data_IF_109585876803
#
_entry.id   IF_109585876803
#
_cell.length_a   1.000
_cell.length_b   1.000
_cell.length_c   1.000
_cell.angle_alpha   90.00
_cell.angle_beta   90.00
_cell.angle_gamma   90.00
#
_symmetry.space_group_name_H-M   'P 1'
#
loop_
_entity.id
_entity.type
_entity.pdbx_description
1 polymer ?
#
# COMPACT_ATOMS: atom_id res chain seq x y z
N UNK A 1 57.69 -33.36 -6.15
CA UNK A 1 58.41 -32.16 -5.42
C UNK A 1 56.95 -31.13 -5.65
N UNK A 2 56.75 -29.97 -4.67
CA UNK A 2 55.50 -28.99 -4.71
C UNK A 2 56.17 -28.04 -5.55
N UNK A 3 55.10 -27.37 -6.14
CA UNK A 3 54.69 -25.97 -5.73
C UNK A 3 53.84 -25.67 -6.54
N UNK A 4 52.44 -24.76 -5.92
CA UNK A 4 51.17 -24.54 -6.70
C UNK A 4 51.16 -23.21 -7.39
N UNK A 5 50.05 -23.21 -8.13
CA UNK A 5 49.33 -22.11 -8.54
C UNK A 5 49.77 -20.91 -7.93
N UNK A 6 49.47 -19.91 -9.32
CA UNK A 6 48.87 -18.74 -8.80
C UNK A 6 48.32 -17.95 -10.11
N UNK A 7 47.07 -17.72 -10.07
CA UNK A 7 45.95 -16.67 -10.85
C UNK A 7 46.55 -15.67 -12.06
N UNK A 8 45.36 -16.15 -12.97
CA UNK A 8 45.09 -14.90 -13.58
C UNK A 8 43.66 -15.34 -14.53
N UNK A 9 42.93 -13.94 -14.44
CA UNK A 9 41.13 -14.15 -14.59
C UNK A 9 41.03 -14.05 -16.37
N UNK A 10 39.98 -14.53 -16.79
CA UNK A 10 39.53 -13.80 -17.90
C UNK A 10 37.97 -14.27 -18.52
N UNK A 11 37.36 -13.45 -19.06
CA UNK A 11 35.94 -13.53 -19.37
C UNK A 11 36.11 -14.22 -20.75
N UNK A 12 35.10 -14.54 -20.81
CA UNK A 12 33.78 -14.44 -22.55
C UNK A 12 33.08 -16.09 -22.70
N UNK A 13 31.81 -15.79 -23.54
CA UNK A 13 30.78 -16.29 -24.11
C UNK A 13 30.57 -18.14 -24.34
N UNK A 14 30.05 -18.54 -23.92
CA UNK A 14 29.07 -19.23 -24.74
C UNK A 14 27.43 -19.66 -24.14
N UNK A 15 26.63 -20.02 -24.48
CA UNK A 15 25.70 -19.55 -25.37
C UNK A 15 25.34 -21.02 -26.29
N UNK A 16 23.82 -21.22 -25.97
CA UNK A 16 23.51 -22.26 -26.90
C UNK A 16 23.41 -23.81 -27.07
N UNK A 17 22.53 -24.86 -26.46
CA UNK A 17 22.01 -25.69 -27.16
C UNK A 17 22.65 -27.09 -27.51
N UNK A 18 22.61 -28.46 -26.80
CA UNK A 18 22.63 -29.28 -27.78
C UNK A 18 21.24 -30.44 -27.25
N UNK A 19 19.86 -30.62 -28.63
CA UNK A 19 19.01 -31.16 -27.83
C UNK A 19 19.71 -32.49 -28.25
N UNK A 20 19.44 -33.77 -27.79
CA UNK A 20 19.26 -35.20 -28.48
C UNK A 20 17.88 -35.75 -27.46
N UNK A 21 17.42 -36.84 -28.91
CA UNK A 21 16.00 -37.13 -27.88
C UNK A 21 16.17 -38.65 -27.52
N UNK A 22 15.12 -39.46 -26.93
CA UNK A 22 15.28 -40.95 -27.00
C UNK A 22 13.89 -41.31 -26.21
N UNK A 23 13.09 -41.78 -26.91
CA UNK A 23 11.78 -42.30 -26.64
C UNK A 23 11.62 -43.54 -26.12
N UNK A 24 10.34 -44.12 -25.39
CA UNK A 24 9.37 -44.77 -26.05
C UNK A 24 8.01 -44.80 -24.92
N UNK A 25 6.71 -44.39 -25.07
CA UNK A 25 5.73 -45.58 -24.49
C UNK A 25 5.30 -44.75 -23.75
N UNK A 26 3.97 -44.06 -23.29
CA UNK A 26 2.42 -44.13 -22.94
C UNK A 26 2.17 -44.74 -21.82
N UNK A 27 1.89 -43.95 -20.33
CA UNK A 27 0.27 -43.87 -20.36
C UNK A 27 -0.26 -42.83 -19.90
N UNK A 28 -1.28 -42.34 -19.91
CA UNK A 28 -2.23 -41.19 -19.75
C UNK A 28 -2.75 -40.70 -18.13
N UNK A 29 -2.26 -39.71 -17.78
CA UNK A 29 -2.87 -39.08 -16.52
C UNK A 29 -2.55 -37.66 -16.72
N UNK A 30 -3.45 -36.51 -16.79
CA UNK A 30 -2.88 -35.54 -16.63
C UNK A 30 -2.12 -35.17 -15.60
N UNK A 31 -0.87 -34.64 -15.65
CA UNK A 31 0.46 -34.62 -14.70
C UNK A 31 -0.69 -33.40 -13.96
N UNK A 32 -1.08 -33.73 -12.47
CA UNK A 32 -1.67 -32.98 -11.51
C UNK A 32 -0.41 -31.84 -11.23
N UNK A 33 -0.13 -30.98 -11.65
CA UNK A 33 0.65 -29.88 -11.14
C UNK A 33 0.55 -29.55 -10.02
N UNK A 34 1.76 -29.84 -9.10
CA UNK A 34 1.37 -29.22 -7.55
C UNK A 34 1.00 -28.03 -7.27
N UNK A 35 -0.16 -27.60 -6.44
CA UNK A 35 -0.17 -25.77 -6.28
C UNK A 35 1.25 -25.26 -5.88
N UNK A 36 1.52 -24.32 -6.60
CA UNK A 36 2.69 -23.48 -6.73
C UNK A 36 2.43 -22.89 -5.28
N UNK A 37 3.26 -23.22 -4.20
CA UNK A 37 3.61 -23.21 -3.04
C UNK A 37 3.07 -21.18 -2.60
N UNK A 38 1.61 -21.20 -1.86
CA UNK A 38 1.48 -19.54 -1.77
C UNK A 38 2.23 -19.33 -0.65
N UNK A 39 3.19 -18.35 -1.32
CA UNK A 39 4.68 -18.19 0.27
C UNK A 39 4.17 -16.82 0.69
N UNK A 40 3.59 -17.09 1.98
CA UNK A 40 3.43 -16.00 2.89
C UNK A 40 4.49 -16.07 4.09
N UNK A 41 4.61 -15.36 4.78
CA UNK A 41 5.40 -15.61 6.01
C UNK A 41 4.44 -15.20 7.15
N UNK A 42 4.26 -15.60 8.51
CA UNK A 42 3.38 -14.96 9.40
C UNK A 42 4.57 -14.87 10.64
N UNK A 43 4.57 -14.27 11.66
CA UNK A 43 5.67 -14.18 12.48
C UNK A 43 4.42 -13.45 14.22
N UNK A 44 5.33 -13.78 15.21
CA UNK A 44 4.16 -13.73 16.48
C UNK A 44 5.19 -13.02 17.56
N UNK A 45 4.51 -12.63 18.06
CA UNK A 45 5.20 -11.45 19.29
C UNK A 45 4.29 -11.99 20.44
N UNK A 46 4.77 -11.59 21.47
CA UNK A 46 4.03 -11.58 22.79
C UNK A 46 3.30 -10.09 23.21
N UNK A 47 2.12 -10.23 23.77
CA UNK A 47 1.58 -9.03 23.99
C UNK A 47 1.92 -8.03 25.22
N UNK A 48 3.06 -8.28 25.80
CA UNK A 48 3.44 -7.96 27.14
C UNK A 48 5.25 -6.85 27.17
N UNK A 49 5.31 -6.83 26.19
CA UNK A 49 6.28 -6.50 25.94
C UNK A 49 6.93 -5.22 25.56
N UNK A 50 7.03 -3.87 25.95
CA UNK A 50 7.83 -2.42 26.06
C UNK A 50 9.24 -3.03 25.98
N UNK A 51 9.90 -3.38 25.58
CA UNK A 51 11.35 -3.12 25.22
C UNK A 51 11.23 -3.02 23.48
N UNK A 52 12.36 -3.11 22.53
CA UNK A 52 12.37 -3.51 21.21
C UNK A 52 12.17 -4.68 21.01
N UNK A 53 11.30 -5.08 19.43
CA UNK A 53 11.10 -6.37 18.71
C UNK A 53 11.93 -7.31 19.24
N UNK A 54 11.73 -9.02 19.68
CA UNK A 54 12.68 -9.64 20.13
C UNK A 54 13.77 -10.04 18.61
N UNK A 55 15.07 -9.83 19.00
CA UNK A 55 15.91 -10.41 17.92
C UNK A 55 16.11 -11.53 16.94
N UNK A 56 14.65 -12.94 17.49
CA UNK A 56 14.35 -13.70 16.92
C UNK A 56 13.07 -14.01 17.39
N UNK A 57 11.79 -13.34 16.20
CA UNK A 57 10.56 -13.47 16.53
C UNK A 57 10.27 -14.78 16.02
N UNK A 58 9.26 -16.13 16.77
CA UNK A 58 8.72 -17.12 16.06
C UNK A 58 8.15 -16.61 14.83
N UNK A 59 8.20 -17.62 13.82
CA UNK A 59 8.04 -17.43 12.49
C UNK A 59 7.72 -18.35 11.53
N UNK A 60 6.45 -18.45 11.20
CA UNK A 60 6.04 -19.99 10.53
C UNK A 60 5.61 -19.44 8.69
N UNK A 61 6.29 -20.53 8.18
CA UNK A 61 5.97 -20.59 6.90
C UNK A 61 5.10 -21.72 6.70
N UNK A 62 3.79 -21.15 6.77
CA UNK A 62 2.74 -22.00 6.47
C UNK A 62 2.41 -22.81 4.79
N UNK A 63 2.74 -23.84 4.37
CA UNK A 63 2.37 -24.70 3.16
C UNK A 63 1.03 -25.13 2.69
N UNK A 64 0.16 -24.81 3.55
CA UNK A 64 -1.19 -25.62 3.45
C UNK A 64 -2.33 -24.47 4.15
N UNK A 65 -3.50 -24.55 3.44
CA UNK A 65 -4.45 -23.04 4.20
C UNK A 65 -4.86 -23.73 5.77
N UNK A 66 -4.54 -24.97 6.38
CA UNK A 66 -4.98 -25.11 7.33
C UNK A 66 -4.11 -24.86 8.55
N UNK A 67 -2.56 -24.72 7.75
CA UNK A 67 -1.32 -24.13 9.04
C UNK A 67 -1.78 -22.74 8.93
N UNK A 68 -2.23 -21.68 8.89
CA UNK A 68 -3.04 -20.65 8.67
C UNK A 68 -4.09 -20.55 9.88
N UNK A 69 -5.22 -21.09 9.56
CA UNK A 69 -5.86 -21.18 10.49
C UNK A 69 -5.52 -21.54 11.59
N UNK A 70 -4.74 -22.81 11.84
CA UNK A 70 -4.38 -23.64 12.42
C UNK A 70 -3.23 -22.14 13.86
N UNK A 71 -2.46 -21.44 13.26
CA UNK A 71 -2.13 -20.27 13.54
C UNK A 71 -2.71 -19.24 14.37
N UNK A 72 -3.53 -18.89 13.66
CA UNK A 72 -4.80 -18.47 14.16
C UNK A 72 -4.99 -18.52 15.37
N UNK A 73 -5.89 -19.84 15.35
CA UNK A 73 -6.67 -20.09 16.56
C UNK A 73 -5.68 -20.23 17.79
N UNK A 74 -4.07 -21.15 17.15
CA UNK A 74 -3.25 -20.88 18.56
C UNK A 74 -2.56 -19.05 18.85
N UNK A 75 -2.53 -18.73 17.75
CA UNK A 75 -2.43 -17.17 18.34
C UNK A 75 -3.18 -16.08 19.39
N UNK A 76 -4.49 -16.68 19.10
CA UNK A 76 -5.79 -16.44 19.97
C UNK A 76 -5.42 -17.29 21.42
N UNK A 77 -5.31 -18.64 21.56
CA UNK A 77 -5.63 -18.93 22.67
C UNK A 77 -4.28 -19.00 23.54
N UNK A 78 -3.37 -18.29 22.97
CA UNK A 78 -2.06 -17.93 23.82
C UNK A 78 -1.36 -16.91 23.63
N UNK A 79 -2.37 -15.84 23.67
CA UNK A 79 -2.62 -14.55 23.43
C UNK A 79 -1.15 -13.86 22.71
N UNK A 80 -0.78 -14.43 21.36
CA UNK A 80 0.09 -13.95 20.78
C UNK A 80 -0.01 -12.92 19.28
N UNK A 81 -0.15 -11.49 19.25
CA UNK A 81 0.15 -10.92 18.24
C UNK A 81 0.38 -11.43 17.14
N UNK A 82 -0.10 -11.07 15.70
CA UNK A 82 0.58 -12.21 14.73
C UNK A 82 0.83 -10.82 13.50
N UNK A 83 1.90 -10.70 13.37
CA UNK A 83 2.28 -9.78 11.63
C UNK A 83 2.41 -11.25 10.68
N UNK A 84 1.58 -10.72 9.57
CA UNK A 84 1.52 -11.24 7.86
C UNK A 84 2.31 -10.69 7.24
N UNK A 85 2.95 -11.10 6.45
CA UNK A 85 3.82 -10.93 5.36
C UNK A 85 3.20 -11.88 3.85
N UNK A 86 3.51 -11.03 3.05
CA UNK A 86 3.73 -11.83 1.40
C UNK A 86 5.28 -11.53 0.60
N UNK A 87 5.20 -10.38 0.16
CA UNK A 87 6.34 -9.50 -0.33
C UNK A 87 7.57 -8.88 0.30
N UNK A 88 6.62 -8.41 1.56
CA UNK A 88 7.38 -7.39 2.17
C UNK A 88 7.64 -6.01 2.10
N UNK A 89 7.10 -5.49 1.22
CA UNK A 89 7.28 -3.82 0.81
C UNK A 89 6.74 -3.06 1.90
N UNK A 90 6.57 -3.64 3.15
CA UNK A 90 5.90 -2.58 3.92
C UNK A 90 6.84 -1.86 3.98
N UNK A 91 6.44 -0.24 4.27
CA UNK A 91 7.34 1.01 4.16
C UNK A 91 7.64 1.09 5.37
N UNK A 92 6.90 0.71 6.55
CA UNK A 92 7.57 0.83 7.76
C UNK A 92 7.70 -0.45 8.13
N UNK A 93 8.36 -1.74 7.80
CA UNK A 93 8.21 -2.57 8.13
C UNK A 93 7.58 -3.42 8.98
N UNK A 94 6.19 -3.43 9.16
CA UNK A 94 5.15 -3.91 9.63
C UNK A 94 5.15 -5.61 9.16
N UNK A 95 5.48 -5.48 7.94
CA UNK A 95 5.67 -6.86 7.28
C UNK A 95 7.16 -7.71 7.34
N UNK A 96 7.71 -8.33 7.93
CA UNK A 96 9.15 -8.72 7.72
C UNK A 96 9.70 -9.62 6.47
N UNK A 97 9.53 -8.94 4.74
CA UNK A 97 10.20 -9.35 3.71
C UNK A 97 10.09 -10.67 3.56
N UNK A 98 9.10 -11.63 2.68
CA UNK A 98 9.36 -13.11 1.88
C UNK A 98 9.44 -13.03 0.66
N UNK A 99 9.65 -14.23 -0.04
CA UNK A 99 9.67 -14.24 -1.41
C UNK A 99 8.36 -14.00 -2.37
N UNK A 100 8.43 -13.15 -3.47
CA UNK A 100 7.18 -12.42 -3.82
C UNK A 100 6.36 -13.95 -5.20
N UNK A 101 5.11 -13.71 -5.21
CA UNK A 101 4.38 -14.39 -6.57
C UNK A 101 4.36 -13.41 -6.86
N UNK A 102 5.38 -13.16 -8.14
CA UNK A 102 5.80 -12.59 -9.21
C UNK A 102 4.21 -12.19 -10.40
N UNK A 103 3.56 -11.60 -11.00
CA UNK A 103 2.45 -10.89 -12.02
C UNK A 103 3.54 -11.58 -12.98
N UNK A 104 4.73 -11.31 -13.50
CA UNK A 104 5.13 -11.34 -14.55
C UNK A 104 4.96 -12.81 -15.63
N UNK A 105 4.74 -13.73 -14.78
CA UNK A 105 4.04 -15.05 -15.20
C UNK A 105 2.70 -14.82 -15.75
N UNK A 106 1.79 -13.32 -16.16
CA UNK A 106 0.84 -13.74 -17.28
C UNK A 106 1.59 -12.68 -18.51
N UNK A 107 2.33 -12.40 -18.31
CA UNK A 107 3.13 -11.69 -19.97
C UNK A 107 3.75 -13.10 -20.18
N UNK A 108 4.76 -14.30 -19.66
CA UNK A 108 4.60 -15.13 -19.94
C UNK A 108 4.23 -16.34 -20.91
N UNK A 109 2.58 -16.57 -20.48
CA UNK A 109 1.48 -17.04 -20.77
C UNK A 109 0.59 -16.18 -21.83
N UNK A 110 0.80 -15.07 -21.79
CA UNK A 110 0.19 -14.49 -22.60
C UNK A 110 0.60 -12.96 -23.19
N UNK A 111 0.78 -12.37 -24.61
CA UNK A 111 1.25 -11.16 -24.90
C UNK A 111 0.09 -10.31 -25.07
N UNK A 112 -1.28 -10.86 -25.00
CA UNK A 112 -2.19 -9.80 -25.11
C UNK A 112 -3.36 -9.71 -24.28
N UNK A 113 -2.88 -10.23 -22.64
CA UNK A 113 -3.14 -10.56 -21.70
C UNK A 113 -2.15 -9.21 -20.38
N UNK A 114 -3.17 -8.17 -19.88
CA UNK A 114 -2.30 -7.61 -18.67
C UNK A 114 -3.06 -7.86 -17.14
N UNK A 115 -2.08 -7.00 -16.21
CA UNK A 115 -3.04 -6.75 -15.10
C UNK A 115 -2.89 -5.70 -14.58
N UNK A 116 -3.63 -4.31 -14.03
CA UNK A 116 -3.62 -2.95 -13.75
C UNK A 116 -2.80 -3.49 -12.26
N UNK A 117 -1.53 -3.43 -11.98
CA UNK A 117 -0.82 -3.38 -10.64
C UNK A 117 0.18 -2.89 -10.73
N UNK A 118 1.04 -2.62 -9.69
CA UNK A 118 2.49 -2.33 -9.26
C UNK A 118 3.83 -2.68 -9.95
N UNK A 119 4.54 -1.86 -10.35
CA UNK A 119 5.97 -1.78 -11.30
C UNK A 119 6.90 -2.63 -11.20
N UNK A 120 7.07 -2.26 -9.08
CA UNK A 120 8.01 -2.96 -8.49
C UNK A 120 7.80 -4.94 -8.58
N UNK A 121 8.55 -5.90 -9.28
CA UNK A 121 8.73 -7.29 -9.41
C UNK A 121 8.11 -7.72 -8.18
N UNK A 122 9.33 -7.51 -7.42
CA UNK A 122 9.27 -8.04 -6.34
C UNK A 122 8.05 -7.80 -5.00
N UNK A 123 6.78 -6.88 -5.36
CA UNK A 123 5.94 -7.14 -4.62
C UNK A 123 4.90 -7.57 -3.99
N UNK A 124 4.77 -8.28 -3.17
CA UNK A 124 3.74 -9.21 -3.11
C UNK A 124 2.29 -8.85 -2.86
N UNK A 125 1.44 -9.58 -3.95
CA UNK A 125 -0.24 -9.48 -4.17
C UNK A 125 -0.92 -9.11 -3.04
N UNK A 126 -0.43 -9.61 -1.66
CA UNK A 126 -1.14 -9.89 -0.67
C UNK A 126 -1.22 -8.61 0.16
N UNK A 127 -0.01 -7.74 0.53
CA UNK A 127 -0.48 -6.06 0.82
C UNK A 127 -0.67 -5.79 -0.35
N UNK A 128 -0.18 -5.77 -1.29
CA UNK A 128 -0.09 -4.78 -2.10
C UNK A 128 -1.76 -4.88 -2.94
N UNK A 129 -2.78 -5.53 -2.75
CA UNK A 129 -3.89 -5.77 -3.69
C UNK A 129 -4.84 -5.50 -2.31
N UNK A 130 -4.35 -5.48 -1.41
CA UNK A 130 -5.25 -5.13 -0.01
C UNK A 130 -5.31 -3.89 0.32
N UNK A 131 -4.67 -3.24 -0.30
CA UNK A 131 -4.37 -1.31 0.18
C UNK A 131 -4.69 -0.90 -1.52
N UNK A 132 -5.23 -1.28 -2.58
CA UNK A 132 -5.08 -0.94 -4.07
C UNK A 132 -4.82 -0.93 -4.89
N UNK A 133 -3.48 -1.23 -4.79
CA UNK A 133 -2.54 -1.56 -5.81
C UNK A 133 -2.51 -0.62 -6.79
N UNK A 134 -1.59 0.57 -7.23
CA UNK A 134 -1.63 1.07 -8.79
C UNK A 134 -0.38 0.91 -9.30
N UNK A 135 -0.04 1.00 -10.80
CA UNK A 135 0.60 1.21 -11.51
C UNK A 135 0.60 1.43 -12.96
N UNK A 136 1.14 1.75 -14.31
CA UNK A 136 1.02 2.29 -15.42
C UNK A 136 0.05 2.25 -16.46
N UNK A 137 -1.01 1.39 -16.03
CA UNK A 137 -2.24 0.81 -16.40
C UNK A 137 -3.13 1.93 -16.00
N UNK A 138 -3.50 2.59 -14.81
CA UNK A 138 -4.10 3.10 -13.88
C UNK A 138 -5.26 4.29 -14.40
N UNK A 139 -4.79 4.64 -15.50
CA UNK A 139 -5.68 5.69 -16.44
C UNK A 139 -6.43 5.00 -17.13
N UNK A 140 -6.19 3.85 -17.73
CA UNK A 140 -7.32 2.66 -18.41
C UNK A 140 -7.85 2.11 -18.14
N UNK A 141 -7.51 1.65 -16.70
CA UNK A 141 -7.76 0.18 -16.04
C UNK A 141 -8.66 0.29 -14.64
N UNK A 142 -7.89 1.45 -13.94
CA UNK A 142 -8.03 1.94 -12.52
C UNK A 142 -7.36 0.91 -12.33
N UNK A 143 -7.34 0.54 -10.61
CA UNK A 143 -6.42 0.09 -9.59
C UNK A 143 -6.55 -2.09 -9.89
N UNK A 144 -5.49 -2.10 -9.08
CA UNK A 144 -5.07 -4.18 -8.60
C UNK A 144 -7.28 -4.08 -8.55
N UNK A 145 -7.35 -3.50 -7.21
CA UNK A 145 -8.66 -3.48 -6.72
C UNK A 145 -9.52 -3.50 -7.44
N UNK A 146 -9.85 -2.60 -8.44
CA UNK A 146 -11.09 -2.76 -9.16
C UNK A 146 -11.05 -3.82 -10.25
N UNK A 147 -10.26 -4.42 -10.15
CA UNK A 147 -10.15 -5.96 -10.99
C UNK A 147 -10.47 -6.99 -10.18
N UNK A 148 -10.38 -7.14 -8.79
CA UNK A 148 -10.37 -8.26 -8.02
C UNK A 148 -12.06 -8.62 -7.78
N UNK A 149 -12.27 -10.28 -7.98
CA UNK A 149 -13.75 -10.68 -8.44
C UNK A 149 -14.54 -11.31 -7.35
N UNK A 150 -13.25 -12.07 -6.50
CA UNK A 150 -13.44 -12.58 -5.38
C UNK A 150 -11.93 -13.17 -4.53
N UNK A 151 -12.07 -13.52 -3.53
CA UNK A 151 -10.89 -13.68 -2.48
C UNK A 151 -11.31 -14.78 -1.50
N UNK A 152 -9.94 -15.72 -1.29
CA UNK A 152 -10.04 -16.33 -0.06
C UNK A 152 -9.31 -15.95 1.43
N UNK A 153 -10.29 -15.58 2.52
CA UNK A 153 -10.06 -15.17 3.51
C UNK A 153 -9.45 -16.19 4.75
N UNK A 154 -9.08 -16.36 5.69
CA UNK A 154 -8.68 -16.65 6.94
C UNK A 154 -9.31 -15.77 7.92
N UNK A 155 -10.16 -16.24 8.83
CA UNK A 155 -11.13 -15.04 9.59
C UNK A 155 -10.67 -15.45 11.21
N UNK A 156 -11.63 -14.49 11.81
CA UNK A 156 -10.97 -14.71 13.70
C UNK A 156 -11.33 -15.92 14.49
N UNK A 157 -12.08 -16.44 13.46
CA UNK A 157 -12.31 -17.84 14.12
C UNK A 157 -11.60 -19.02 13.38
N UNK A 158 -10.37 -18.56 12.56
CA UNK A 158 -10.03 -19.87 11.76
C UNK A 158 -10.32 -20.25 10.68
N UNK A 159 -11.91 -20.06 10.46
CA UNK A 159 -12.70 -20.02 9.14
C UNK A 159 -11.74 -19.89 7.59
N UNK A 160 -12.00 -20.50 6.62
CA UNK A 160 -11.43 -20.12 5.67
C UNK A 160 -12.86 -19.73 4.89
N UNK A 161 -12.90 -18.58 4.31
CA UNK A 161 -14.12 -17.63 3.91
C UNK A 161 -13.50 -17.42 2.50
N UNK A 162 -14.70 -17.59 1.30
CA UNK A 162 -14.75 -17.01 -0.40
C UNK A 162 -15.54 -15.63 -0.23
N UNK A 163 -15.47 -15.18 -1.35
CA UNK A 163 -17.04 -13.96 -1.63
C UNK A 163 -18.09 -13.92 -0.75
N UNK A 164 -18.53 -15.23 -0.80
CA UNK A 164 -20.17 -15.60 -0.74
C UNK A 164 -20.02 -15.96 0.64
N UNK A 165 -19.01 -16.56 1.30
CA UNK A 165 -18.92 -16.85 2.88
C UNK A 165 -18.85 -15.50 3.51
N UNK A 166 -18.00 -15.14 3.28
CA UNK A 166 -17.40 -13.75 3.89
C UNK A 166 -18.37 -12.57 4.16
N UNK A 167 -19.07 -12.74 2.36
CA UNK A 167 -20.35 -11.32 2.27
C UNK A 167 -19.30 -10.13 1.51
N UNK A 168 -20.37 -9.60 1.20
CA UNK A 168 -19.91 -8.44 0.26
C UNK A 168 -18.92 -7.24 0.83
N UNK A 169 -19.36 -7.02 2.31
CA UNK A 169 -18.95 -6.10 3.34
C UNK A 169 -17.23 -6.26 3.41
N UNK A 170 -16.92 -7.84 4.10
CA UNK A 170 -15.65 -8.06 4.49
C UNK A 170 -14.60 -8.03 3.09
N UNK A 171 -15.50 -8.39 2.01
CA UNK A 171 -14.93 -8.68 0.50
C UNK A 171 -14.70 -7.15 -0.03
N UNK A 172 -14.78 -6.29 0.15
CA UNK A 172 -15.23 -4.69 0.35
C UNK A 172 -13.96 -4.36 0.49
N UNK A 173 -14.28 -4.38 2.00
CA UNK A 173 -13.02 -4.02 3.48
C UNK A 173 -11.25 -4.32 2.61
N UNK A 174 -11.55 -5.93 2.44
CA UNK A 174 -9.95 -6.86 2.01
C UNK A 174 -9.49 -6.33 0.69
N UNK A 175 -10.39 -5.41 -0.35
CA UNK A 175 -10.29 -5.42 -1.38
C UNK A 175 -9.99 -3.84 -1.67
N UNK A 176 -9.04 -3.17 -0.29
CA UNK A 176 -8.35 -1.73 -0.54
C UNK A 176 -8.08 -1.07 0.91
N UNK A 177 -8.78 -1.68 2.00
CA UNK A 177 -8.75 -1.42 3.20
C UNK A 177 -7.52 -1.72 3.94
N UNK A 178 -6.77 -2.69 3.94
CA UNK A 178 -5.90 -3.32 4.16
C UNK A 178 -5.95 -4.63 5.11
N UNK A 179 -5.86 -5.30 4.18
CA UNK A 179 -6.40 -6.97 4.86
C UNK A 179 -5.89 -7.47 6.38
N UNK A 180 -4.49 -7.11 6.68
CA UNK A 180 -3.95 -7.39 7.90
C UNK A 180 -5.04 -6.42 8.93
N UNK A 181 -5.85 -5.59 8.33
CA UNK A 181 -7.43 -5.19 9.68
C UNK A 181 -8.13 -6.07 9.65
N UNK A 182 -8.13 -7.48 8.82
CA UNK A 182 -9.29 -8.29 8.61
C UNK A 182 -9.40 -9.64 8.62
N UNK A 183 -8.07 -10.18 8.49
CA UNK A 183 -7.93 -11.38 8.66
C UNK A 183 -6.41 -11.70 7.63
N UNK A 184 -6.31 -13.25 7.27
CA UNK A 184 -5.22 -13.58 6.58
C UNK A 184 -5.71 -14.00 5.30
N UNK A 185 -5.52 -13.06 3.89
CA UNK A 185 -6.19 -12.99 3.01
C UNK A 185 -4.86 -14.55 2.04
N UNK A 186 -5.67 -15.29 1.51
CA UNK A 186 -4.75 -16.99 0.90
C UNK A 186 -4.61 -16.36 -0.15
N UNK A 187 -5.63 -16.17 -1.31
CA UNK A 187 -5.46 -15.90 -2.66
C UNK A 187 -6.25 -14.68 -3.12
N UNK A 188 -6.40 -14.05 -4.30
CA UNK A 188 -7.09 -13.23 -4.63
C UNK A 188 -7.31 -13.91 -6.16
N UNK A 189 -8.93 -13.83 -6.78
CA UNK A 189 -9.38 -14.24 -8.42
C UNK A 189 -9.38 -12.79 -8.80
N UNK A 190 -8.68 -12.70 -9.95
CA UNK A 190 -8.46 -11.25 -10.39
C UNK A 190 -9.09 -11.23 -12.14
N UNK A 191 -9.87 -10.85 -12.52
CA UNK A 191 -9.79 -10.53 -14.28
C UNK A 191 -8.91 -10.19 -15.18
N UNK A 192 -8.29 -10.37 -15.89
CA UNK A 192 -7.27 -10.05 -16.47
C UNK A 192 -7.90 -8.95 -17.70
N UNK A 193 -6.87 -7.88 -17.98
CA UNK A 193 -7.37 -7.19 -19.02
C UNK A 193 -7.04 -6.87 -20.14
N UNK A 194 -7.30 -6.77 -21.27
CA UNK A 194 -6.42 -6.82 -22.76
C UNK A 194 -5.40 -5.97 -22.85
N UNK A 195 -4.72 -6.32 -23.20
CA UNK A 195 -3.23 -5.43 -24.11
C UNK A 195 -3.05 -5.98 -25.63
N UNK A 196 -2.66 -4.63 -25.97
CA UNK A 196 -2.13 -4.72 -27.48
C UNK A 196 -0.70 -5.91 -27.04
N UNK A 197 -0.69 -6.52 -28.11
CA UNK A 197 0.62 -7.31 -28.06
C UNK A 197 2.15 -6.33 -28.53
N UNK A 198 2.04 -5.09 -28.78
CA UNK A 198 3.26 -4.10 -29.13
C UNK A 198 2.52 -3.15 -28.11
N UNK A 199 3.50 -2.07 -27.22
CA UNK A 199 3.63 -1.02 -26.81
C UNK A 199 4.59 -0.05 -26.85
N UNK A 200 4.48 1.11 -26.86
CA UNK A 200 5.34 2.23 -27.00
C UNK A 200 5.82 2.62 -25.95
N UNK A 201 7.15 2.53 -25.42
CA UNK A 201 7.62 3.20 -24.10
C UNK A 201 8.44 4.35 -24.66
N UNK A 202 8.70 5.61 -23.80
CA UNK A 202 9.64 6.60 -23.99
C UNK A 202 10.50 7.14 -22.97
N UNK A 203 11.46 7.38 -22.66
CA UNK A 203 11.79 8.49 -21.47
C UNK A 203 12.46 9.61 -22.28
N UNK A 204 12.00 10.50 -21.83
CA UNK A 204 12.28 12.29 -22.34
C UNK A 204 12.88 12.98 -20.74
N UNK A 205 13.93 13.65 -20.70
CA UNK A 205 14.55 14.41 -19.82
C UNK A 205 15.04 15.38 -20.51
N UNK A 206 14.81 16.66 -19.22
CA UNK A 206 15.20 17.93 -19.11
C UNK A 206 15.88 18.43 -18.17
N UNK A 207 16.91 19.52 -17.63
CA UNK A 207 17.71 20.39 -16.82
C UNK A 207 16.54 21.39 -16.43
N UNK A 208 16.96 22.46 -15.72
CA UNK A 208 16.84 23.52 -15.70
C UNK A 208 17.21 24.54 -16.82
N UNK A 209 18.26 24.47 -17.30
CA UNK A 209 18.90 24.61 -18.46
C UNK A 209 18.45 24.71 -19.90
N UNK A 210 17.59 23.70 -19.76
CA UNK A 210 16.51 23.35 -20.57
C UNK A 210 14.79 24.09 -20.67
N UNK A 211 14.83 24.35 -19.50
CA UNK A 211 13.36 24.99 -19.22
C UNK A 211 12.53 24.09 -18.58
N UNK A 212 13.03 22.78 -17.91
CA UNK A 212 12.20 22.01 -17.80
C UNK A 212 10.85 22.46 -16.49
N UNK A 213 10.91 23.73 -15.80
CA UNK A 213 10.50 24.46 -14.93
C UNK A 213 8.62 24.74 -15.75
N UNK A 214 8.82 25.35 -16.59
CA UNK A 214 7.62 25.63 -17.91
C UNK A 214 7.19 24.01 -18.31
N UNK A 215 8.08 23.00 -18.29
CA UNK A 215 7.33 21.94 -19.16
C UNK A 215 6.70 20.77 -18.14
N UNK A 216 7.61 21.18 -16.78
CA UNK A 216 6.51 20.47 -15.71
C UNK A 216 5.42 21.23 -15.28
N UNK A 217 5.25 22.58 -15.23
CA UNK A 217 3.94 23.47 -15.29
C UNK A 217 3.02 22.40 -16.01
N UNK A 218 3.37 22.61 -17.46
CA UNK A 218 2.47 22.50 -18.26
C UNK A 218 1.85 20.62 -18.58
N UNK A 219 3.17 20.20 -17.86
CA UNK A 219 2.57 18.49 -17.64
C UNK A 219 1.79 18.55 -16.92
N UNK A 220 1.69 19.23 -15.78
CA UNK A 220 0.60 19.09 -14.54
C UNK A 220 -0.80 19.93 -14.24
N UNK A 221 -0.83 20.32 -16.18
CA UNK A 221 -2.01 20.69 -16.39
C UNK A 221 -2.77 19.82 -17.19
N UNK A 222 -1.96 19.53 -17.92
CA UNK A 222 -2.52 18.11 -18.85
C UNK A 222 -2.63 16.67 -18.49
N UNK A 223 -1.15 16.33 -17.64
CA UNK A 223 -1.46 14.74 -17.58
C UNK A 223 -2.25 13.94 -17.07
N UNK A 224 -3.40 14.41 -16.54
CA UNK A 224 -4.76 13.78 -15.70
C UNK A 224 -6.07 13.76 -17.10
N UNK A 225 -5.48 14.77 -18.14
CA UNK A 225 -6.86 14.98 -18.93
C UNK A 225 -6.94 14.19 -20.79
N UNK A 226 -4.94 13.55 -20.36
CA UNK A 226 -4.45 12.76 -22.19
C UNK A 226 -5.39 11.72 -22.08
N UNK A 227 -5.37 11.23 -23.09
CA UNK A 227 -5.76 10.29 -23.54
C UNK A 227 -5.51 9.15 -22.68
N UNK A 228 -6.79 8.17 -22.24
CA UNK A 228 -6.79 6.78 -21.20
C UNK A 228 -5.21 5.86 -21.49
N UNK A 229 -5.10 5.62 -22.82
CA UNK A 229 -3.61 4.84 -23.52
C UNK A 229 -2.70 5.13 -23.43
N UNK A 230 -2.79 6.84 -22.53
CA UNK A 230 -1.14 7.52 -22.72
C UNK A 230 -0.89 7.57 -21.00
N UNK A 231 0.03 6.63 -20.43
CA UNK A 231 0.84 7.08 -19.07
C UNK A 231 1.90 7.93 -19.31
N UNK A 232 2.31 9.27 -18.19
CA UNK A 232 3.27 9.59 -18.37
C UNK A 232 3.65 9.71 -16.89
N UNK A 233 4.05 9.31 -16.62
CA UNK A 233 5.17 9.96 -14.88
C UNK A 233 5.94 11.09 -14.79
N UNK A 234 5.87 11.74 -14.20
CA UNK A 234 7.53 12.64 -14.11
C UNK A 234 7.73 12.17 -13.09
N UNK A 235 9.18 11.99 -12.71
CA UNK A 235 10.33 11.88 -11.85
C UNK A 235 10.86 13.36 -12.03
N UNK A 236 10.96 14.41 -10.50
CA UNK A 236 12.49 15.57 -10.48
C UNK A 236 13.27 14.61 -9.28
N UNK A 237 14.60 14.88 -9.73
CA UNK A 237 15.92 14.45 -9.46
C UNK A 237 16.63 15.79 -9.35
N UNK A 238 17.76 15.38 -8.40
CA UNK A 238 18.84 16.13 -8.30
C UNK A 238 19.66 15.52 -9.28
N UNK A 239 20.85 15.88 -10.54
CA UNK A 239 21.87 15.61 -11.48
C UNK A 239 23.30 16.29 -11.31
N UNK A 240 24.30 15.76 -11.25
CA UNK A 240 25.68 16.66 -11.99
C UNK A 240 25.58 16.79 -12.95
N UNK A 241 26.11 17.98 -13.88
CA UNK A 241 26.10 18.52 -14.80
C UNK A 241 27.78 19.03 -15.27
N UNK A 242 27.89 18.30 -16.25
CA UNK A 242 29.24 18.76 -17.13
C UNK A 242 29.12 20.12 -18.07
N UNK A 243 28.33 20.63 -17.56
CA UNK A 243 28.14 22.09 -18.47
C UNK A 243 28.74 23.04 -17.96
N UNK A 244 29.43 22.98 -16.65
CA UNK A 244 30.24 23.95 -15.75
C UNK A 244 31.61 23.83 -15.49
N UNK A 245 32.47 23.98 -15.78
CA UNK A 245 33.95 23.66 -15.14
C UNK A 245 33.65 23.44 -13.79
N UNK A 246 32.43 23.69 -12.82
CA UNK A 246 33.05 23.31 -11.34
C UNK A 246 31.95 22.18 -10.39
N UNK A 247 31.28 21.36 -12.05
CA UNK A 247 30.81 20.08 -11.36
C UNK A 247 29.25 20.50 -11.00
N UNK A 248 28.87 22.05 -11.06
CA UNK A 248 27.54 22.07 -10.60
C UNK A 248 26.13 20.69 -10.25
N UNK A 249 25.27 21.33 -8.99
CA UNK A 249 24.35 19.56 -9.51
C UNK A 249 22.88 21.11 -9.86
N UNK A 250 22.18 20.49 -10.65
CA UNK A 250 21.07 20.93 -11.07
C UNK A 250 19.66 19.72 -10.81
N UNK A 251 18.55 20.03 -10.97
CA UNK A 251 17.63 19.83 -10.96
C UNK A 251 17.49 18.90 -12.44
N UNK A 252 16.68 17.57 -12.58
CA UNK A 252 16.05 17.33 -13.68
C UNK A 252 14.70 16.93 -13.60
N UNK A 253 14.15 16.92 -14.48
CA UNK A 253 12.96 16.81 -14.95
C UNK A 253 12.58 15.09 -16.29
N UNK A 254 12.28 13.80 -15.63
CA UNK A 254 12.03 12.93 -16.83
C UNK A 254 11.08 12.28 -16.55
N UNK A 255 10.10 12.33 -17.84
CA UNK A 255 9.46 11.68 -18.02
C UNK A 255 9.31 10.48 -18.64
N UNK A 256 8.56 9.85 -18.21
CA UNK A 256 8.51 8.51 -18.86
C UNK A 256 6.94 7.75 -18.53
N UNK A 257 6.99 7.03 -19.72
CA UNK A 257 5.78 6.01 -20.11
C UNK A 257 6.07 4.53 -19.54
N UNK A 258 7.15 3.99 -19.53
CA UNK A 258 7.55 2.73 -18.53
C UNK A 258 7.78 2.70 -16.75
N UNK A 259 8.58 2.35 -16.07
CA UNK A 259 9.07 2.42 -14.62
C UNK A 259 11.08 2.28 -15.16
N UNK A 260 11.01 3.33 -14.02
CA UNK A 260 12.70 3.16 -13.89
C UNK A 260 13.24 3.73 -12.66
N UNK A 261 12.62 3.19 -11.30
CA UNK A 261 13.09 3.81 -9.88
C UNK A 261 13.21 1.91 -9.31
N UNK A 262 14.03 2.18 -8.73
CA UNK A 262 14.47 1.21 -7.01
C UNK A 262 14.19 2.53 -5.57
N UNK A 263 13.11 1.69 -5.31
CA UNK A 263 13.10 2.70 -3.98
C UNK A 263 12.60 1.82 -2.71
N UNK A 264 12.91 2.02 -1.28
CA UNK A 264 12.93 2.28 -0.53
C UNK A 264 12.55 4.00 0.18
N UNK A 265 11.73 3.52 1.25
CA UNK A 265 10.83 4.85 1.40
C UNK A 265 10.60 6.00 0.82
N UNK A 266 8.64 5.96 1.12
CA UNK A 266 8.27 6.39 0.80
C UNK A 266 6.95 6.97 0.73
N UNK A 267 6.62 8.29 1.04
CA UNK A 267 5.42 9.12 1.49
C UNK A 267 4.34 9.41 0.28
N UNK A 268 3.27 9.05 0.51
CA UNK A 268 2.21 9.56 -0.83
C UNK A 268 1.24 10.09 -0.64
N UNK A 269 0.81 11.48 -1.69
CA UNK A 269 -0.14 11.83 -1.34
C UNK A 269 -0.36 12.39 -2.18
N UNK A 270 -1.88 12.89 -2.77
CA UNK A 270 -2.80 13.78 -4.13
C UNK A 270 -2.38 14.70 -3.99
N UNK A 271 -2.67 15.71 -5.00
CA UNK A 271 -3.26 16.65 -5.71
C UNK A 271 -4.34 17.19 -6.13
N UNK A 272 -4.73 18.45 -5.28
CA UNK A 272 -6.16 19.00 -5.55
C UNK A 272 -6.04 20.04 -6.96
N UNK A 273 -6.85 20.27 -7.13
CA UNK A 273 -7.27 21.09 -8.05
C UNK A 273 -6.75 22.74 -8.07
N UNK A 274 -6.08 23.33 -6.47
CA UNK A 274 -5.51 24.51 -7.01
C UNK A 274 -4.73 24.84 -7.99
N UNK A 275 -4.55 26.20 -8.59
CA UNK A 275 -4.01 26.45 -9.35
C UNK A 275 -2.06 26.12 -9.26
N UNK A 276 -1.62 25.49 -10.53
CA UNK A 276 0.20 25.44 -10.58
C UNK A 276 0.51 26.17 -10.28
N UNK A 277 0.69 27.52 -10.24
CA UNK A 277 1.41 28.50 -10.37
C UNK A 277 2.62 28.48 -9.38
N UNK A 278 1.86 27.94 -7.73
CA UNK A 278 2.55 27.44 -6.83
C UNK A 278 3.50 26.57 -6.53
N UNK A 279 3.63 25.76 -7.98
CA UNK A 279 4.51 24.55 -7.61
C UNK A 279 5.71 24.88 -8.35
N UNK A 280 5.58 25.55 -8.83
CA UNK A 280 6.40 26.16 -9.51
C UNK A 280 8.05 26.30 -8.65
N UNK A 281 7.53 26.90 -7.62
CA UNK A 281 8.82 27.23 -6.93
C UNK A 281 9.72 26.23 -6.52
N UNK A 282 9.23 25.01 -6.33
CA UNK A 282 10.30 23.55 -5.65
C UNK A 282 11.54 23.70 -7.19
N UNK A 283 11.07 24.39 -8.36
CA UNK A 283 12.81 24.14 -9.16
C UNK A 283 13.12 25.08 -9.44
N UNK A 284 12.56 26.39 -8.83
CA UNK A 284 13.60 27.45 -8.90
C UNK A 284 14.32 27.96 -7.65
N UNK A 285 13.76 27.23 -6.24
CA UNK A 285 14.52 27.43 -5.38
C UNK A 285 15.59 26.34 -5.29
N UNK A 286 15.34 25.39 -5.95
CA UNK A 286 16.35 24.16 -6.07
C UNK A 286 17.88 24.26 -7.02
N UNK A 287 17.46 25.40 -7.34
CA UNK A 287 18.89 26.02 -8.10
C UNK A 287 19.45 27.28 -7.71
N UNK A 288 18.69 27.59 -6.01
CA UNK A 288 19.54 28.44 -5.44
C UNK A 288 20.34 27.67 -4.40
N UNK A 289 21.36 28.97 -3.56
CA UNK A 289 22.33 28.30 -2.48
C UNK A 289 21.38 27.48 -1.63
N UNK A 290 20.36 27.72 -1.36
CA UNK A 290 19.66 27.44 0.26
C UNK A 290 18.32 27.04 -0.14
N UNK A 291 18.38 26.48 -1.69
CA UNK A 291 16.89 25.70 -2.12
C UNK A 291 17.16 24.36 -1.90
N UNK A 292 16.66 23.35 -1.78
CA UNK A 292 17.07 21.62 -2.07
C UNK A 292 18.32 21.10 -2.32
N UNK A 293 19.16 21.64 -3.17
CA UNK A 293 20.60 21.91 -2.49
C UNK A 293 21.07 21.43 -1.21
N UNK A 294 20.75 21.07 -0.48
CA UNK A 294 20.95 20.71 1.10
C UNK A 294 22.55 20.72 0.88
N UNK A 295 23.53 21.34 1.75
CA UNK A 295 24.78 21.41 2.20
C UNK A 295 25.10 19.88 2.26
N UNK A 296 25.37 19.23 0.93
CA UNK A 296 25.90 17.66 0.50
C UNK A 296 27.19 17.45 1.40
N UNK A 297 27.78 17.23 2.28
CA UNK A 297 28.68 17.37 2.71
C UNK A 297 29.76 16.10 1.90
N UNK A 298 31.14 16.41 1.50
CA UNK A 298 31.27 15.73 0.72
C UNK A 298 31.91 14.57 0.52
N UNK A 299 31.29 12.95 0.81
CA UNK A 299 32.32 11.64 0.12
C UNK A 299 31.08 10.76 0.52
N UNK A 300 30.01 10.55 0.62
CA UNK A 300 29.13 9.77 0.50
C UNK A 300 28.66 9.55 -0.78
N UNK A 301 28.49 8.31 -1.54
CA UNK A 301 27.55 8.16 -2.36
C UNK A 301 25.90 7.80 -2.54
N UNK A 302 25.70 9.24 -2.06
CA UNK A 302 24.21 8.96 -1.90
C UNK A 302 23.48 9.08 -3.19
N UNK A 303 22.19 8.81 -2.63
CA UNK A 303 21.11 9.11 -4.07
C UNK A 303 20.21 10.19 -4.13
N UNK A 304 20.00 11.43 -4.23
CA UNK A 304 19.83 12.47 -3.67
C UNK A 304 17.52 12.19 -3.94
N UNK A 305 17.02 13.27 -2.90
CA UNK A 305 15.60 12.95 -3.29
C UNK A 305 15.28 12.98 -4.10
N UNK A 306 14.25 11.98 -4.18
CA UNK A 306 13.56 11.75 -5.48
C UNK A 306 11.30 12.25 -5.46
N UNK A 307 10.96 13.33 -6.03
CA UNK A 307 9.71 13.31 -6.32
C UNK A 307 8.97 13.08 -7.57
N UNK A 308 8.37 11.82 -7.57
CA UNK A 308 7.52 10.82 -8.25
C UNK A 308 6.12 11.24 -8.29
N UNK A 309 5.39 12.05 -9.79
CA UNK A 309 4.17 12.15 -10.08
C UNK A 309 4.08 10.99 -10.82
N UNK A 310 2.82 10.39 -10.52
CA UNK A 310 2.19 9.53 -10.84
C UNK A 310 0.77 9.95 -11.71
N UNK A 311 -0.02 10.53 -12.76
CA UNK A 311 -1.24 11.51 -13.41
C UNK A 311 -2.52 10.15 -12.98
N UNK A 312 -3.31 10.72 -12.59
CA UNK A 312 -4.94 10.10 -12.22
C UNK A 312 -5.70 10.76 -13.41
N UNK A 313 -6.87 10.96 -13.07
CA UNK A 313 -8.11 10.94 -14.59
C UNK A 313 -7.85 9.36 -15.16
N UNK A 314 -8.73 9.66 -16.67
CA UNK A 314 -9.55 8.63 -17.22
C UNK A 314 -10.06 8.41 -16.27
N UNK A 315 -9.79 6.56 -16.26
CA UNK A 315 -10.45 5.56 -15.52
C UNK A 315 -10.67 6.09 -14.25
N UNK A 316 -9.56 6.86 -13.22
CA UNK A 316 -9.44 6.90 -11.69
C UNK A 316 -10.31 7.92 -11.52
N UNK A 317 -11.01 8.83 -12.70
CA UNK A 317 -11.72 9.76 -12.27
C UNK A 317 -13.20 9.08 -12.63
N UNK A 318 -13.63 8.15 -13.74
CA UNK A 318 -14.70 7.51 -13.82
C UNK A 318 -15.54 6.57 -12.46
N UNK A 319 -14.19 6.02 -11.86
CA UNK A 319 -15.32 5.01 -10.72
C UNK A 319 -14.99 5.63 -9.38
N UNK A 320 -16.38 5.68 -8.94
CA UNK A 320 -16.73 5.87 -7.71
C UNK A 320 -15.98 5.63 -6.42
N UNK A 321 -15.84 7.18 -5.82
CA UNK A 321 -14.90 7.16 -4.46
C UNK A 321 -15.11 6.05 -3.68
N UNK A 322 -16.49 5.46 -3.56
CA UNK A 322 -17.11 4.38 -2.22
C UNK A 322 -17.08 3.18 -2.99
N UNK A 323 -16.60 2.65 -4.40
CA UNK A 323 -16.46 1.68 -4.83
C UNK A 323 -15.81 0.25 -4.12
N UNK A 324 -14.52 0.78 -3.73
CA UNK A 324 -13.47 0.10 -3.00
C UNK A 324 -13.16 1.15 -1.62
N UNK A 325 -12.74 0.68 -0.91
CA UNK A 325 -11.97 1.28 0.27
C UNK A 325 -11.07 2.57 -0.92
N UNK A 326 -10.32 2.44 -1.17
CA UNK A 326 -9.76 3.55 -2.41
C UNK A 326 -10.47 4.77 -2.17
N UNK A 327 -10.14 5.63 -1.75
CA UNK A 327 -10.91 6.84 -2.27
C UNK A 327 -10.57 7.62 -3.15
N UNK A 328 -9.67 7.95 -3.25
CA UNK A 328 -8.76 8.64 -4.19
C UNK A 328 -8.73 8.69 -5.50
N UNK A 329 -10.24 9.47 -5.96
CA UNK A 329 -10.60 8.98 -7.46
C UNK A 329 -11.02 10.70 -8.04
N UNK A 330 -12.45 10.75 -8.86
CA UNK A 330 -12.28 11.82 -9.29
C UNK A 330 -11.61 13.52 -8.20
N UNK A 331 -10.84 14.40 -9.15
CA UNK A 331 -10.90 15.32 -8.68
C UNK A 331 -9.54 15.11 -8.24
N UNK A 332 -8.92 14.44 -8.38
CA UNK A 332 -7.40 13.85 -8.09
C UNK A 332 -6.38 14.57 -9.35
N UNK A 333 -5.28 15.31 -9.42
CA UNK A 333 -4.67 15.49 -10.43
C UNK A 333 -3.63 14.60 -11.12
N UNK A 334 -2.80 14.28 -9.70
CA UNK A 334 -1.63 13.11 -9.82
C UNK A 334 -1.21 12.81 -8.09
N UNK A 335 -0.86 11.80 -8.15
CA UNK A 335 -0.45 11.28 -6.54
C UNK A 335 1.41 11.22 -7.06
N UNK A 336 1.55 12.37 -5.89
CA UNK A 336 3.18 12.63 -5.29
C UNK A 336 3.79 11.63 -4.69
N UNK A 337 4.76 10.81 -5.10
CA UNK A 337 5.29 9.84 -4.05
C UNK A 337 6.76 10.63 -3.86
N UNK A 338 7.01 10.89 -2.44
CA UNK A 338 8.25 11.23 -2.17
C UNK A 338 9.54 9.77 -1.68
N UNK A 339 10.52 10.30 -2.23
CA UNK A 339 11.14 9.01 -1.65
C UNK A 339 13.03 10.14 -1.27
N UNK A 340 14.05 8.62 -1.14
CA UNK A 340 14.95 8.95 -0.54
C UNK A 340 15.86 7.37 -0.78
N UNK A 341 17.30 7.34 -1.48
CA UNK A 341 17.43 6.14 -1.19
C UNK A 341 19.14 6.13 -0.86
N UNK A 342 19.71 5.27 0.07
CA UNK A 342 20.61 5.90 0.49
C UNK A 342 21.43 4.19 1.03
N UNK A 343 22.57 4.23 0.34
CA UNK A 343 23.53 2.46 0.49
C UNK A 343 24.01 2.71 2.10
N UNK A 344 24.18 3.64 2.66
CA UNK A 344 25.17 4.40 3.68
C UNK A 344 23.84 3.55 4.91
N UNK A 345 24.77 2.58 6.25
CA UNK A 345 24.23 2.03 7.46
C UNK A 345 24.88 2.87 8.61
N UNK A 346 23.33 3.29 9.24
CA UNK A 346 23.85 3.84 10.55
C UNK A 346 22.22 4.36 10.89
N UNK A 347 22.37 4.86 12.15
CA UNK A 347 21.25 5.44 12.92
C UNK A 347 21.21 6.74 12.55
N UNK A 348 22.76 7.58 12.26
CA UNK A 348 22.87 8.85 11.74
C UNK A 348 22.23 9.08 10.22
N UNK A 349 22.93 8.22 9.51
CA UNK A 349 22.42 8.33 8.24
C UNK A 349 21.06 8.40 7.88
N UNK A 350 19.90 6.92 8.55
CA UNK A 350 18.33 6.55 8.69
C UNK A 350 18.11 8.43 9.02
N UNK A 351 18.25 8.56 10.21
CA UNK A 351 18.02 9.78 10.82
C UNK A 351 18.34 11.39 9.76
N UNK A 352 19.17 11.39 9.48
CA UNK A 352 19.64 12.49 8.46
C UNK A 352 18.17 12.11 6.81
N UNK A 353 18.18 11.22 6.41
CA UNK A 353 17.61 10.87 5.08
C UNK A 353 15.97 10.78 5.34
N UNK A 354 15.72 10.61 7.18
CA UNK A 354 13.84 10.54 7.24
C UNK A 354 13.96 12.20 7.79
N UNK A 355 15.05 13.18 8.10
CA UNK A 355 14.54 14.42 8.32
C UNK A 355 14.43 15.00 7.46
N UNK A 356 15.50 14.59 6.62
CA UNK A 356 14.95 15.43 4.98
C UNK A 356 13.91 15.38 4.51
N UNK A 357 13.74 14.11 4.08
CA UNK A 357 11.89 13.69 3.62
C UNK A 357 11.15 14.54 4.69
N UNK A 358 11.16 14.26 6.01
CA UNK A 358 9.78 15.64 6.53
C UNK A 358 10.45 16.70 6.21
N UNK A 359 11.13 17.29 6.22
CA UNK A 359 11.26 18.91 5.68
C UNK A 359 10.62 18.86 4.45
N UNK A 360 11.50 17.56 3.45
CA UNK A 360 10.77 18.12 2.15
C UNK A 360 8.96 18.04 2.06
N UNK A 361 8.67 16.98 2.68
CA UNK A 361 6.96 16.70 3.01
C UNK A 361 6.56 18.20 3.68
N UNK A 362 7.26 18.46 5.06
CA UNK A 362 6.56 19.90 5.63
C UNK A 362 6.13 21.22 4.44
N UNK A 363 7.26 21.55 3.64
CA UNK A 363 7.47 22.37 2.52
C UNK A 363 6.05 22.39 1.66
N UNK A 364 6.00 21.19 1.63
CA UNK A 364 5.09 20.66 0.03
C UNK A 364 3.72 20.88 1.01
N UNK A 365 3.06 20.57 2.31
CA UNK A 365 1.71 21.04 2.67
C UNK A 365 1.22 22.42 1.92
N UNK A 366 1.12 23.25 1.76
CA UNK A 366 0.35 24.22 0.88
C UNK A 366 -0.19 24.10 -0.41
N UNK A 367 0.72 23.19 -1.24
CA UNK A 367 0.69 22.68 -2.14
C UNK A 367 -0.16 21.52 -2.62
N UNK A 368 -0.07 20.19 -1.46
CA UNK A 368 -1.27 19.10 -1.84
C UNK A 368 -2.52 19.24 -1.49
N UNK A 369 -3.30 18.17 -1.47
CA UNK A 369 -4.65 17.93 -0.67
C UNK A 369 -4.20 18.68 0.75
N UNK A 370 -5.40 19.14 1.33
CA UNK A 370 -5.59 19.57 2.87
C UNK A 370 -7.42 19.04 2.90
N UNK A 371 -7.13 19.12 4.71
CA UNK A 371 -8.82 18.65 4.84
C UNK A 371 -9.70 17.60 4.84
N UNK A 372 -8.54 16.21 4.78
CA UNK A 372 -7.59 15.66 5.20
C UNK A 372 -6.52 15.59 4.11
N UNK A 373 -5.48 15.72 4.85
CA UNK A 373 -4.22 15.52 3.53
C UNK A 373 -3.77 14.35 3.30
N UNK A 374 -3.96 13.77 2.22
CA UNK A 374 -4.52 12.52 1.32
C UNK A 374 -3.11 11.72 1.52
N UNK A 375 -3.52 10.64 2.04
CA UNK A 375 -2.37 9.71 2.03
C UNK A 375 -2.96 8.38 1.32
N UNK A 376 -1.78 7.27 0.27
CA UNK A 376 -2.00 6.23 0.27
C UNK A 376 -1.73 4.33 0.91
N UNK A 377 -2.46 4.22 1.47
CA UNK A 377 -2.45 2.81 2.03
C UNK A 377 -1.06 2.06 1.96
N UNK A 378 -0.57 1.72 0.89
CA UNK A 378 0.00 0.92 0.72
C UNK A 378 1.65 1.57 1.03
N UNK A 379 1.73 2.78 1.15
CA UNK A 379 3.05 3.61 1.11
C UNK A 379 2.39 4.02 2.94
N UNK A 380 2.76 2.92 3.61
CA UNK A 380 2.37 3.44 5.09
C UNK A 380 3.43 4.55 5.66
N UNK A 381 2.74 5.86 6.28
CA UNK A 381 3.77 6.67 7.13
C UNK A 381 3.25 6.71 8.49
N UNK A 382 4.48 5.99 9.57
CA UNK A 382 3.59 6.01 11.09
C UNK A 382 3.85 8.07 11.47
N UNK A 383 4.19 8.64 10.67
CA UNK A 383 4.71 9.83 11.33
C UNK A 383 2.88 11.03 11.25
N UNK A 384 2.29 10.19 10.44
CA UNK A 384 0.41 10.35 10.53
C UNK A 384 -0.47 10.20 11.86
N UNK A 385 0.92 9.65 12.38
CA UNK A 385 -0.22 9.04 13.58
C UNK A 385 -0.29 7.48 13.79
N UNK A 386 -0.13 6.74 15.16
CA UNK A 386 -0.08 5.35 15.42
C UNK A 386 -1.22 4.95 16.63
N UNK A 387 -2.13 3.72 16.20
CA UNK A 387 -2.86 3.53 17.07
C UNK A 387 -2.68 2.53 18.40
N UNK A 388 -2.48 3.41 19.31
CA UNK A 388 -1.88 2.78 20.28
C UNK A 388 -2.34 0.96 21.03
N UNK A 389 -3.79 0.94 20.47
CA UNK A 389 -4.83 0.14 21.01
C UNK A 389 -5.11 -0.11 22.65
N UNK A 390 -5.01 1.51 23.18
CA UNK A 390 -5.34 1.83 24.58
C UNK A 390 -7.15 1.67 24.83
N UNK A 391 -7.84 0.62 24.47
CA UNK A 391 -8.77 0.55 24.73
C UNK A 391 -9.98 1.88 24.14
N UNK A 392 -10.19 3.24 25.41
CA UNK A 392 -11.35 3.73 24.79
C UNK A 392 -10.85 4.87 23.75
N UNK A 393 -9.38 4.83 23.53
CA UNK A 393 -9.03 6.06 22.74
C UNK A 393 -9.06 5.50 21.45
N UNK A 394 -8.78 4.00 20.96
CA UNK A 394 -8.32 3.21 19.86
C UNK A 394 -9.32 4.18 18.54
N UNK A 395 -10.59 4.35 18.85
CA UNK A 395 -10.97 4.36 17.67
C UNK A 395 -10.72 6.10 16.88
N UNK A 396 -10.44 7.16 18.41
CA UNK A 396 -9.83 8.76 18.20
C UNK A 396 -8.22 8.43 17.55
N UNK A 397 -7.49 7.86 18.13
CA UNK A 397 -6.16 7.33 17.56
C UNK A 397 -6.45 7.03 16.38
N UNK A 398 -7.03 5.75 16.22
CA UNK A 398 -7.07 5.49 14.16
C UNK A 398 -7.37 5.99 13.34
N UNK A 399 -8.16 7.49 13.87
CA UNK A 399 -9.41 8.26 12.83
C UNK A 399 -8.15 9.37 12.64
N UNK A 400 -6.95 9.74 13.38
CA UNK A 400 -6.23 10.84 12.55
C UNK A 400 -5.66 9.98 11.29
N UNK A 401 -4.96 9.11 11.37
CA UNK A 401 -4.36 8.69 10.02
C UNK A 401 -5.67 7.82 9.35
N UNK A 402 -6.24 7.26 9.55
CA UNK A 402 -7.72 6.66 9.14
C UNK A 402 -8.55 7.93 7.78
N UNK A 403 -8.79 9.06 8.09
CA UNK A 403 -9.82 9.58 7.09
C UNK A 403 -8.12 10.09 6.47
N UNK A 404 -6.98 10.37 6.76
CA UNK A 404 -6.65 10.49 5.56
C UNK A 404 -6.13 9.85 4.08
N UNK A 405 -6.05 8.28 4.98
CA UNK A 405 -5.91 7.15 3.72
C UNK A 405 -7.32 6.94 3.01
N UNK A 406 -8.37 6.81 3.74
CA UNK A 406 -10.10 6.02 3.34
C UNK A 406 -11.17 7.66 3.27
N UNK A 407 -10.43 8.99 3.55
CA UNK A 407 -11.44 9.47 3.79
C UNK A 407 -12.93 9.29 4.55
N UNK A 408 -14.10 9.50 3.55
CA UNK A 408 -15.47 9.30 4.15
C UNK A 408 -15.58 7.67 4.19
N UNK A 409 -15.13 6.64 3.74
CA UNK A 409 -14.82 5.57 3.58
C UNK A 409 -14.54 4.78 4.95
N UNK A 410 -13.88 5.33 5.55
CA UNK A 410 -13.25 5.12 7.05
C UNK A 410 -14.00 4.88 8.07
N UNK A 411 -15.05 5.51 8.38
CA UNK A 411 -16.38 5.31 9.07
C UNK A 411 -16.90 3.36 8.34
N UNK A 412 -17.04 3.11 7.02
CA UNK A 412 -17.37 1.83 7.04
C UNK A 412 -16.51 1.16 7.26
N UNK A 413 -14.93 1.32 6.92
CA UNK A 413 -13.84 -0.02 7.37
C UNK A 413 -14.33 -0.38 8.87
N UNK A 414 -14.27 0.97 9.79
CA UNK A 414 -14.74 0.38 11.18
C UNK A 414 -15.64 -0.42 11.75
N UNK A 415 -16.93 -0.10 10.97
CA UNK A 415 -18.52 -0.83 11.46
C UNK A 415 -18.01 -2.29 11.12
N UNK A 416 -17.09 -2.11 9.71
CA UNK A 416 -17.07 -4.01 9.26
C UNK A 416 -16.24 -4.26 10.38
N UNK A 417 -15.05 -3.46 10.67
CA UNK A 417 -13.86 -4.34 11.48
C UNK A 417 -14.43 -4.54 12.87
N UNK A 418 -15.38 -3.77 13.63
CA UNK A 418 -16.53 -4.09 14.78
C UNK A 418 -17.07 -5.27 14.26
N UNK A 419 -17.63 -5.79 13.45
CA UNK A 419 -18.82 -6.90 13.02
C UNK A 419 -17.53 -7.95 13.26
N UNK A 420 -16.77 -7.78 11.90
CA UNK A 420 -15.79 -9.25 11.65
C UNK A 420 -14.72 -9.77 12.64
N UNK A 421 -14.24 -8.79 13.38
CA UNK A 421 -13.16 -8.62 14.66
C UNK A 421 -13.78 -7.99 15.68
N UNK A 422 -14.00 -8.44 16.50
CA UNK A 422 -15.09 -7.31 17.49
C UNK A 422 -14.22 -7.22 18.93
N UNK A 423 -13.16 -8.32 18.87
CA UNK A 423 -12.09 -8.27 19.97
C UNK A 423 -10.42 -7.57 19.32
N UNK A 424 -10.72 -7.22 18.16
CA UNK A 424 -9.47 -6.05 17.14
C UNK A 424 -7.93 -7.21 17.55
N UNK A 425 -8.11 -8.85 17.19
CA UNK A 425 -7.08 -9.21 17.00
C UNK A 425 -6.16 -9.39 16.55
N UNK A 426 -7.11 -8.98 14.84
CA UNK A 426 -5.83 -8.62 13.75
C UNK A 426 -5.44 -6.91 13.49
N UNK A 427 -4.68 -6.56 14.38
CA UNK A 427 -3.91 -5.23 14.59
C UNK A 427 -2.80 -5.09 14.53
N UNK A 428 -2.53 -3.66 13.95
CA UNK A 428 -0.94 -3.26 13.73
C UNK A 428 -1.51 -1.42 14.23
N UNK A 429 -0.04 -1.03 13.92
CA UNK A 429 0.05 0.05 14.23
C UNK A 429 -0.60 1.03 13.40
N UNK A 430 -1.42 0.73 12.49
CA UNK A 430 -2.33 1.64 11.66
C UNK A 430 -3.07 0.68 11.10
N UNK A 431 -3.52 -0.07 12.00
CA UNK A 431 -4.93 -0.81 11.53
C UNK A 431 -5.88 -0.18 11.98
N UNK A 432 -7.26 -0.78 10.88
CA UNK A 432 -8.74 -0.07 11.43
C UNK A 432 -8.80 -0.84 12.49
N UNK A 433 -9.57 0.47 13.53
CA UNK A 433 -9.83 0.27 14.62
C UNK A 433 -11.27 -0.28 14.77
N UNK A 434 -11.78 -0.99 15.89
CA UNK A 434 -12.90 -1.05 16.26
C UNK A 434 -13.86 -0.09 17.16
N UNK A 435 -15.49 0.23 16.53
CA UNK A 435 -15.68 0.92 17.49
C UNK A 435 -15.94 0.41 19.04
N UNK A 436 -15.67 1.87 19.77
CA UNK A 436 -15.48 1.38 21.59
C UNK A 436 -17.07 0.70 22.19
N UNK A 437 -16.84 0.32 22.78
CA UNK A 437 -17.63 -1.30 23.39
C UNK A 437 -18.76 -0.25 24.31
N UNK A 438 -19.72 0.19 23.73
CA UNK A 438 -20.90 1.03 23.66
C UNK A 438 -21.92 0.22 24.94
N UNK A 439 -21.57 -1.01 25.47
CA UNK A 439 -22.36 -1.87 26.01
C UNK A 439 -23.00 -1.31 27.49
N UNK A 440 -22.07 -0.35 27.99
CA UNK A 440 -23.12 0.33 29.30
C UNK A 440 -23.94 0.89 29.08
N UNK A 441 -23.77 2.15 27.68
CA UNK A 441 -25.30 3.04 27.00
C UNK A 441 -26.10 2.08 26.58
N UNK A 442 -25.77 1.06 26.27
CA UNK A 442 -26.70 -0.21 25.75
C UNK A 442 -27.92 -0.61 26.61
N UNK A 443 -27.18 -1.06 27.85
CA UNK A 443 -27.78 -1.33 29.07
C UNK A 443 -28.31 -0.10 29.77
N UNK A 444 -28.35 1.26 29.55
CA UNK A 444 -28.37 1.87 30.18
C UNK A 444 -29.91 2.47 29.59
N UNK A 445 -29.90 1.95 28.21
CA UNK A 445 -30.80 2.61 27.15
C UNK A 445 -32.44 1.22 27.33
N UNK A 446 -31.65 0.14 27.55
CA UNK A 446 -32.62 -0.78 27.74
C UNK A 446 -32.94 -0.93 29.11
N UNK A 447 -32.82 -0.71 29.89
CA UNK A 447 -33.00 -0.24 31.52
C UNK A 447 -34.13 0.94 31.46
N UNK A 448 -33.76 2.21 31.07
CA UNK A 448 -34.63 3.03 30.64
C UNK A 448 -36.23 2.89 29.87
N UNK A 449 -35.76 2.02 28.55
CA UNK A 449 -36.72 1.93 28.00
C UNK A 449 -37.95 0.58 28.86
N UNK A 450 -36.73 -0.06 29.54
CA UNK A 450 -37.51 -1.01 29.95
C UNK A 450 -38.80 -0.81 31.55
N UNK A 451 -38.27 0.11 32.03
CA UNK A 451 -38.61 1.52 33.31
C UNK A 451 -39.67 2.35 32.88
N UNK A 452 -39.48 3.02 31.53
CA UNK A 452 -40.34 3.55 31.02
C UNK A 452 -41.62 2.87 30.49
N UNK A 453 -41.65 1.28 30.05
CA UNK A 453 -42.91 0.63 29.49
C UNK A 453 -43.66 0.01 30.48
N UNK A 454 -42.45 -0.14 31.46
CA UNK A 454 -43.54 -0.32 33.09
C UNK A 454 -44.07 0.73 33.82
N UNK A 455 -43.86 1.76 33.75
CA UNK A 455 -44.21 2.95 34.26
C UNK A 455 -46.07 3.29 33.58
N UNK A 456 -45.52 3.15 32.13
CA UNK A 456 -46.96 3.45 31.58
C UNK A 456 -48.17 2.29 31.52
N UNK A 457 -47.41 0.89 32.38
CA UNK A 457 -48.46 0.06 32.58
C UNK A 457 -49.01 0.37 33.65
N UNK A 458 -48.50 0.27 35.04
CA UNK A 458 -48.92 0.96 36.09
C UNK A 458 -50.01 2.00 36.31
N UNK A 459 -49.40 3.47 35.48
CA UNK A 459 -50.39 4.62 35.43
C UNK A 459 -51.63 4.06 34.46
N UNK A 460 -51.55 3.24 33.66
CA UNK A 460 -52.48 2.39 32.88
C UNK A 460 -53.91 1.64 33.45
N UNK A 461 -52.68 0.48 34.44
CA UNK A 461 -53.76 0.17 35.59
C UNK A 461 -54.02 1.09 36.40
N UNK A 462 -53.36 1.97 37.10
CA UNK A 462 -53.97 3.40 37.91
C UNK A 462 -55.99 3.82 37.19
N UNK A 463 -55.34 4.11 35.88
CA UNK A 463 -56.30 4.70 35.27
C UNK A 463 -57.98 3.51 35.28
N UNK A 464 -57.28 2.41 34.86
CA UNK A 464 -58.54 1.46 34.75
C UNK A 464 -59.28 1.10 36.09
N UNK A 465 -58.67 0.95 36.86
CA UNK A 465 -59.24 1.04 38.44
C UNK A 465 -59.57 2.40 38.80
N UNK A 466 -59.41 3.70 38.54
CA UNK A 466 -60.04 4.95 38.61
C UNK A 466 -61.46 5.05 37.75
N UNK A 467 -61.59 4.50 36.81
CA UNK A 467 -62.74 4.00 36.05
C UNK A 467 -63.58 2.65 36.52
N UNK A 468 -63.45 1.77 37.01
CA UNK A 468 -63.96 0.83 37.28
C UNK A 468 -64.35 1.33 38.98
N UNK A 469 -63.85 2.11 39.81
CA UNK A 469 -64.11 2.55 41.67
C UNK A 469 -64.96 4.02 40.97
N UNK A 470 -65.84 4.06 39.86
CA UNK A 470 -66.70 5.16 39.28
C UNK A 470 -68.09 4.81 39.21
#
# INVERSE_FOLDING_TARGET
MQFRFQRTSFHVLQAMQILHTQSLQQSSSPPSTPPTPRSFKLTFETSDSTPPPPQNPSSLSPLHESHVQASVICAQKHNLQMKIRSGGHDYEGVSYVSLPASLSSIAEKSKTHGFPAGVCPTVGVGGHFSGGGYGNLMRKYGLSVDHIVDAQIVDVHGRVLDRNFMGEDLFWAITGGGGASFGVVLSYKINLVRVPETVTVFRVERTLFQNATDIVYHYLQVADKLEEDLFIRLILEVVETNQTKDNKKTMRAAFFSHWNTRGCFAFSYSTSTNPPEKKIRLLEEADSEEGFGVDLEENDRVRDPLLTFNPYGGKMAEISSTSSPFPHRAGNLAKIQYAANWDASGAEAEKHYIDLMRKLHEYMTPFVSNSPRDAYFNYKDLDLGINNHNGKASYEEGKVHGVMYFKANFKRLVEIKTKVDPHNFFRNEQSIPTLPNNWGNKIVMFIINYWGLLAAYVIGALIIHKQLCK
#
